data_IF_999648786782
#
_entry.id   IF_999648786782
#
_cell.length_a   1.000
_cell.length_b   1.000
_cell.length_c   1.000
_cell.angle_alpha   90.00
_cell.angle_beta   90.00
_cell.angle_gamma   90.00
#
_symmetry.space_group_name_H-M   'P 1'
#
loop_
_entity.id
_entity.type
_entity.pdbx_description
1 polymer ?
#
# COMPACT_ATOMS: atom_id res chain seq x y z
N UNK A 1 7.87 1.54 -11.26
CA UNK A 1 7.69 2.10 -9.87
C UNK A 1 8.56 2.53 -8.86
N UNK A 2 8.45 3.74 -8.08
CA UNK A 2 9.27 3.76 -7.31
C UNK A 2 8.02 3.43 -5.67
N UNK A 3 8.88 2.97 -4.59
CA UNK A 3 7.78 2.69 -3.58
C UNK A 3 6.93 4.00 -3.26
N UNK A 4 7.59 4.85 -3.00
CA UNK A 4 7.87 6.47 -2.73
C UNK A 4 6.31 6.63 -3.57
N UNK A 5 6.15 6.29 -4.72
CA UNK A 5 5.70 7.15 -6.43
C UNK A 5 4.12 6.49 -5.70
N UNK A 6 4.41 4.64 -5.34
CA UNK A 6 3.13 3.76 -5.43
C UNK A 6 2.39 4.36 -3.63
N UNK A 7 2.98 4.81 -2.78
CA UNK A 7 2.83 4.83 -1.45
C UNK A 7 1.60 6.41 -1.34
N UNK A 8 2.22 7.33 -2.29
CA UNK A 8 1.93 8.89 -3.07
C UNK A 8 0.86 8.80 -3.43
N UNK A 9 0.51 7.95 -4.49
CA UNK A 9 -0.41 7.26 -5.32
C UNK A 9 -2.12 6.46 -4.09
N UNK A 10 -1.48 5.59 -3.33
CA UNK A 10 -2.34 5.08 -2.26
C UNK A 10 -2.76 6.46 -1.16
N UNK A 11 -2.12 6.95 -1.66
CA UNK A 11 -2.49 8.22 -0.36
C UNK A 11 -3.47 9.62 -1.15
N UNK A 12 -3.22 9.55 -1.76
CA UNK A 12 -4.08 10.56 -3.29
C UNK A 12 -5.81 9.72 -3.13
N UNK A 13 -5.53 8.16 -3.76
CA UNK A 13 -6.71 7.29 -3.50
C UNK A 13 -7.65 7.66 -2.08
N UNK A 14 -6.93 7.87 -0.94
CA UNK A 14 -7.07 7.52 0.28
C UNK A 14 -8.02 8.69 0.57
N UNK A 15 -7.50 9.98 0.36
CA UNK A 15 -7.98 11.18 0.01
C UNK A 15 -9.07 11.60 -0.84
N UNK A 16 -9.29 11.04 -2.08
CA UNK A 16 -9.72 11.19 -2.77
C UNK A 16 -11.37 10.59 -2.26
N UNK A 17 -11.17 9.10 -1.60
CA UNK A 17 -12.56 8.80 -0.95
C UNK A 17 -12.86 9.10 -0.06
N UNK A 18 -11.75 9.87 0.71
CA UNK A 18 -11.99 10.59 2.55
C UNK A 18 -13.40 11.52 1.49
N UNK A 19 -12.67 12.10 1.02
CA UNK A 19 -13.65 13.61 0.04
C UNK A 19 -14.88 13.40 -0.23
N UNK A 20 -15.22 12.19 -1.06
CA UNK A 20 -16.19 11.34 -1.57
C UNK A 20 -16.98 11.38 -0.67
N UNK A 21 -16.45 10.32 0.35
CA UNK A 21 -17.58 9.83 1.36
C UNK A 21 -17.91 10.77 2.54
N UNK A 22 -17.15 11.78 2.85
CA UNK A 22 -17.86 13.11 3.38
C UNK A 22 -18.80 13.67 2.90
N UNK A 23 -18.32 13.80 1.43
CA UNK A 23 -19.35 14.61 0.36
C UNK A 23 -20.88 14.09 0.71
N UNK A 24 -21.14 12.09 0.46
CA UNK A 24 -22.30 12.01 0.78
C UNK A 24 -22.52 12.22 2.27
N UNK A 25 -21.65 12.11 3.43
CA UNK A 25 -22.06 12.06 4.68
C UNK A 25 -22.94 13.19 4.60
N UNK A 26 -22.18 14.83 4.12
CA UNK A 26 -23.26 16.00 3.84
C UNK A 26 -24.67 15.86 3.38
N UNK A 27 -24.32 15.49 2.47
CA UNK A 27 -25.76 14.84 1.87
C UNK A 27 -27.12 13.99 2.32
N UNK A 28 -26.46 13.86 3.38
CA UNK A 28 -27.43 12.98 4.20
C UNK A 28 -27.94 13.92 5.44
N UNK A 29 -27.38 14.90 5.81
CA UNK A 29 -28.16 15.99 6.37
C UNK A 29 -28.48 16.86 5.60
N UNK A 30 -28.12 16.77 4.51
CA UNK A 30 -29.52 18.17 3.68
C UNK A 30 -30.66 17.50 3.04
N UNK A 31 -31.04 16.13 2.82
CA UNK A 31 -32.22 16.03 1.96
C UNK A 31 -33.23 15.38 2.70
N UNK A 32 -33.22 15.48 4.44
CA UNK A 32 -34.67 15.75 5.06
C UNK A 32 -35.36 16.64 5.46
N UNK A 33 -35.83 17.12 5.09
CA UNK A 33 -37.09 17.98 6.25
C UNK A 33 -37.49 17.03 7.00
N UNK A 34 -36.59 17.93 8.35
CA UNK A 34 -36.98 17.34 9.76
C UNK A 34 -38.06 18.16 10.32
N UNK A 35 -39.14 17.90 11.21
CA UNK A 35 -40.55 18.19 11.40
C UNK A 35 -39.45 19.13 12.60
N UNK A 36 -38.78 19.01 13.35
CA UNK A 36 -38.05 19.86 14.26
C UNK A 36 -36.28 19.81 14.15
N UNK A 37 -35.67 20.42 14.99
CA UNK A 37 -34.44 20.59 15.32
C UNK A 37 -34.00 19.09 15.78
N UNK A 38 -34.29 18.27 16.94
CA UNK A 38 -34.07 17.53 17.69
C UNK A 38 -34.23 16.01 16.85
N UNK A 39 -35.30 16.19 15.92
CA UNK A 39 -34.79 14.70 14.68
C UNK A 39 -34.21 15.45 13.54
N UNK A 40 -33.55 16.08 13.77
CA UNK A 40 -32.38 16.30 12.78
C UNK A 40 -30.78 16.14 13.37
N UNK A 41 -30.65 16.16 14.83
CA UNK A 41 -29.77 15.96 15.35
C UNK A 41 -29.61 14.13 15.65
N UNK A 42 -31.01 13.89 16.31
CA UNK A 42 -31.06 12.44 16.20
C UNK A 42 -30.78 11.44 15.34
N UNK A 43 -30.68 12.26 14.16
CA UNK A 43 -30.78 11.19 12.65
C UNK A 43 -29.41 11.25 12.18
N UNK A 44 -28.22 11.77 12.17
CA UNK A 44 -26.86 11.72 12.36
C UNK A 44 -25.81 11.57 13.41
N UNK A 45 -26.31 10.56 13.92
CA UNK A 45 -25.04 9.34 14.86
C UNK A 45 -23.53 9.99 14.54
N UNK A 46 -23.19 10.34 13.55
CA UNK A 46 -21.66 10.40 13.50
C UNK A 46 -21.41 11.77 12.47
N UNK A 47 -20.88 12.29 12.81
CA UNK A 47 -20.10 13.84 12.12
C UNK A 47 -19.85 13.46 10.25
N UNK A 48 -19.47 13.66 9.49
CA UNK A 48 -19.42 13.60 8.22
C UNK A 48 -17.77 13.29 7.74
N UNK A 49 -17.19 13.47 8.94
CA UNK A 49 -15.79 13.44 8.73
C UNK A 49 -15.08 12.33 9.07
N UNK A 50 -16.30 11.66 9.91
CA UNK A 50 -15.61 10.17 10.29
C UNK A 50 -16.43 9.25 9.59
N UNK A 51 -17.08 9.47 8.65
CA UNK A 51 -17.30 8.69 7.58
C UNK A 51 -16.27 8.55 6.47
N UNK A 52 -16.04 9.91 6.02
CA UNK A 52 -14.58 9.88 5.56
C UNK A 52 -13.50 9.25 5.95
N UNK A 53 -13.23 8.79 6.99
CA UNK A 53 -11.87 8.22 7.93
C UNK A 53 -12.59 7.22 7.78
N UNK A 54 -13.05 6.39 7.98
CA UNK A 54 -13.78 4.85 7.71
C UNK A 54 -13.68 4.47 6.25
N UNK A 55 -13.75 5.60 5.28
CA UNK A 55 -13.75 4.85 3.75
C UNK A 55 -12.11 5.20 3.59
N UNK A 56 -11.56 5.69 3.72
CA UNK A 56 -10.39 6.10 3.78
C UNK A 56 -8.97 5.36 4.11
N UNK A 57 -9.22 4.80 5.24
CA UNK A 57 -8.67 4.12 6.15
C UNK A 57 -8.86 2.53 5.46
N UNK A 58 -10.22 1.99 4.90
CA UNK A 58 -10.43 0.94 4.38
C UNK A 58 -9.51 0.81 2.94
N UNK A 59 -9.29 2.19 2.34
CA UNK A 59 -9.08 2.14 0.61
C UNK A 59 -7.84 1.73 1.22
N UNK A 60 -6.92 2.58 2.31
CA UNK A 60 -5.54 2.66 2.17
C UNK A 60 -4.76 1.24 3.24
N UNK A 61 -5.43 1.26 4.46
CA UNK A 61 -4.34 0.00 5.14
C UNK A 61 -4.40 -1.37 4.37
N UNK A 62 -5.44 -1.80 3.91
CA UNK A 62 -5.17 -3.10 3.26
C UNK A 62 -3.84 -3.53 2.13
N UNK A 63 -3.98 -2.29 1.23
CA UNK A 63 -3.23 -2.01 0.37
C UNK A 63 -1.94 -1.33 0.79
N UNK A 64 -1.40 -0.96 1.96
CA UNK A 64 -0.33 -0.54 2.96
C UNK A 64 0.22 -1.68 3.23
N UNK A 65 -0.59 -2.85 3.78
CA UNK A 65 -0.07 -3.93 4.23
C UNK A 65 0.50 -5.07 3.18
N UNK A 66 -0.56 -5.15 2.05
CA UNK A 66 0.52 -5.73 0.63
C UNK A 66 2.07 -5.00 0.46
N UNK A 67 1.71 -3.73 0.66
CA UNK A 67 3.08 -3.16 0.46
C UNK A 67 4.19 -3.48 1.38
N UNK A 68 4.05 -3.64 2.42
CA UNK A 68 5.04 -3.71 3.27
C UNK A 68 5.16 -5.45 3.29
N UNK A 69 4.47 -6.08 3.32
CA UNK A 69 4.66 -7.57 3.23
C UNK A 69 5.80 -7.67 1.85
N UNK A 70 5.22 -6.88 0.93
CA UNK A 70 6.00 -7.18 -0.52
C UNK A 70 7.58 -6.33 -0.15
N UNK A 71 7.92 -5.37 0.40
CA UNK A 71 9.06 -5.03 0.75
C UNK A 71 10.39 -6.00 1.76
N UNK A 72 9.28 -7.00 2.36
CA UNK A 72 10.20 -7.80 3.36
C UNK A 72 10.35 -9.02 2.23
N UNK A 73 9.76 -9.28 1.78
CA UNK A 73 9.84 -10.63 0.81
C UNK A 73 10.28 -10.43 -0.71
N UNK A 74 9.81 -9.39 -1.05
CA UNK A 74 10.19 -9.14 -2.62
C UNK A 74 11.43 -8.79 -3.04
N UNK A 75 12.47 -8.42 -2.29
CA UNK A 75 13.64 -8.35 -3.06
C UNK A 75 14.58 -10.01 -2.71
N UNK A 76 13.73 -11.03 -2.06
CA UNK A 76 14.01 -12.38 -2.16
C UNK A 76 13.85 -12.95 -3.62
N UNK A 77 12.67 -12.75 -3.57
CA UNK A 77 11.80 -13.16 -4.57
C UNK A 77 12.81 -12.96 -5.93
N UNK A 78 12.91 -11.68 -6.05
CA UNK A 78 13.81 -11.09 -7.01
C UNK A 78 15.06 -11.51 -7.32
N UNK A 79 15.79 -12.08 -6.29
CA UNK A 79 16.86 -12.25 -6.14
C UNK A 79 17.45 -13.19 -6.65
N UNK A 80 16.02 -14.58 -6.24
CA UNK A 80 16.17 -15.84 -6.64
C UNK A 80 15.63 -15.77 -8.45
N UNK A 81 14.90 -15.08 -8.57
CA UNK A 81 14.74 -15.19 -10.16
C UNK A 81 15.66 -14.62 -11.03
N UNK A 82 16.08 -14.08 -10.25
CA UNK A 82 17.36 -13.44 -11.52
C UNK A 82 18.56 -14.49 -11.18
N UNK A 83 19.05 -15.33 -10.50
CA UNK A 83 20.05 -16.40 -10.22
C UNK A 83 18.90 -17.13 -11.04
N UNK A 84 18.14 -17.84 -11.09
CA UNK A 84 17.14 -18.56 -11.88
C UNK A 84 17.39 -18.59 -13.25
N UNK A 85 17.78 -17.34 -13.56
CA UNK A 85 17.40 -16.79 -15.22
C UNK A 85 18.87 -16.95 -15.71
N UNK A 86 20.19 -17.21 -15.21
CA UNK A 86 21.03 -16.99 -15.56
C UNK A 86 21.48 -18.67 -15.74
N UNK A 87 22.23 -18.76 -17.37
CA UNK A 87 22.95 -19.92 -17.45
C UNK A 87 23.29 -21.06 -16.45
N UNK A 88 23.65 -22.30 -16.39
CA UNK A 88 24.04 -22.87 -14.87
C UNK A 88 25.30 -23.10 -14.48
N UNK A 89 26.27 -22.84 -15.63
CA UNK A 89 28.03 -22.13 -15.07
C UNK A 89 27.45 -21.12 -14.83
N UNK A 90 26.91 -20.10 -14.92
CA UNK A 90 27.50 -18.53 -14.52
C UNK A 90 26.80 -18.27 -13.16
N UNK A 91 25.67 -19.52 -12.19
CA UNK A 91 25.70 -19.66 -11.23
C UNK A 91 26.91 -19.23 -10.01
N UNK A 92 26.23 -18.62 -9.09
CA UNK A 92 27.37 -18.55 -7.83
C UNK A 92 27.15 -20.25 -7.28
N UNK A 93 28.09 -20.72 -7.24
CA UNK A 93 28.27 -22.04 -6.19
C UNK A 93 27.54 -22.09 -4.77
N UNK A 94 28.58 -20.89 -4.58
CA UNK A 94 28.48 -21.14 -2.56
C UNK A 94 27.30 -19.95 -2.38
N UNK A 95 26.73 -19.79 -1.25
CA UNK A 95 26.54 -18.93 -0.53
C UNK A 95 26.36 -17.36 -0.31
N UNK A 96 28.19 -17.78 -0.07
CA UNK A 96 28.68 -16.43 0.06
C UNK A 96 28.94 -15.55 -1.59
N UNK A 97 29.13 -16.82 -2.21
CA UNK A 97 29.56 -15.95 -3.40
C UNK A 97 28.02 -15.67 -4.12
N UNK A 98 27.16 -16.25 -3.56
CA UNK A 98 26.08 -15.45 -4.15
C UNK A 98 25.74 -14.11 -3.40
N UNK A 99 25.63 -14.02 -2.08
CA UNK A 99 25.66 -12.71 -1.52
C UNK A 99 26.52 -11.81 -1.88
N UNK A 100 27.86 -11.54 -2.39
CA UNK A 100 28.90 -10.51 -3.29
C UNK A 100 28.47 -10.52 -4.55
N UNK A 101 27.57 -11.71 -5.14
CA UNK A 101 27.01 -11.25 -6.88
C UNK A 101 25.84 -10.76 -6.89
N UNK A 102 25.09 -10.20 -5.42
CA UNK A 102 24.09 -9.84 -5.24
C UNK A 102 24.01 -8.53 -4.73
N UNK A 103 24.97 -8.65 -3.93
CA UNK A 103 25.13 -6.92 -3.51
C UNK A 103 25.96 -5.87 -4.85
N UNK A 104 26.86 -6.68 -5.20
CA UNK A 104 27.21 -6.26 -6.69
C UNK A 104 26.20 -5.55 -7.26
N UNK A 105 25.58 -6.14 -7.86
CA UNK A 105 24.01 -6.17 -8.68
C UNK A 105 22.97 -5.22 -8.20
N UNK A 106 23.36 -5.11 -6.68
CA UNK A 106 21.98 -4.56 -6.25
C UNK A 106 22.54 -3.25 -5.76
N UNK A 107 23.93 -2.47 -5.58
CA UNK A 107 25.08 -1.57 -5.95
C UNK A 107 24.65 -1.13 -7.03
N UNK A 108 24.76 -1.40 -7.77
CA UNK A 108 24.75 -0.91 -9.67
C UNK A 108 23.30 -0.56 -9.57
N UNK A 109 22.17 -1.08 -9.19
CA UNK A 109 20.81 -0.87 -9.49
C UNK A 109 20.32 0.16 -8.60
N UNK A 110 20.74 0.17 -7.89
CA UNK A 110 20.98 1.72 -6.44
C UNK A 110 21.49 2.84 -6.79
N UNK A 111 22.56 2.73 -7.52
CA UNK A 111 23.57 3.62 -8.07
C UNK A 111 24.85 3.70 -7.38
N UNK A 112 24.71 2.98 -6.28
CA UNK A 112 25.96 3.00 -5.12
C UNK A 112 27.03 2.71 -5.91
N UNK A 113 27.36 1.72 -6.85
CA UNK A 113 28.26 1.50 -7.87
C UNK A 113 27.92 1.72 -8.97
N UNK A 114 28.92 2.28 -9.68
CA UNK A 114 28.98 2.90 -11.28
C UNK A 114 28.84 1.78 -11.65
N UNK A 115 29.56 0.10 -11.75
CA UNK A 115 29.43 -0.72 -12.85
C UNK A 115 29.52 -2.07 -11.55
N UNK A 116 29.51 -3.11 -11.90
CA UNK A 116 29.69 -4.32 -11.18
C UNK A 116 31.52 -5.20 -11.59
N UNK A 117 32.19 -5.77 -10.77
CA UNK A 117 33.58 -6.09 -10.64
C UNK A 117 33.85 -7.19 -11.44
N UNK A 118 32.61 -8.41 -11.29
CA UNK A 118 32.25 -9.24 -11.69
C UNK A 118 31.48 -8.90 -13.15
N UNK A 119 32.17 -9.31 -14.35
CA UNK A 119 31.38 -9.24 -15.56
C UNK A 119 29.98 -9.94 -15.74
N UNK A 120 29.71 -10.97 -14.58
CA UNK A 120 28.42 -11.96 -14.82
C UNK A 120 27.57 -11.06 -13.76
N UNK A 121 27.93 -10.08 -13.20
CA UNK A 121 27.08 -9.50 -12.38
C UNK A 121 26.50 -8.54 -12.98
N UNK A 122 27.59 -7.65 -13.74
CA UNK A 122 27.31 -6.47 -14.43
C UNK A 122 26.12 -7.23 -15.52
N UNK A 123 26.24 -8.03 -16.31
CA UNK A 123 25.32 -8.82 -17.20
C UNK A 123 23.80 -9.15 -16.79
N UNK A 124 23.87 -9.21 -15.33
CA UNK A 124 23.21 -9.76 -14.66
C UNK A 124 21.57 -8.45 -14.08
N UNK A 125 22.28 -7.11 -14.14
CA UNK A 125 21.88 -6.14 -13.88
C UNK A 125 20.72 -5.57 -14.75
N UNK A 126 20.35 -5.51 -16.37
CA UNK A 126 19.22 -5.29 -16.61
C UNK A 126 17.76 -6.64 -16.51
N UNK A 127 18.68 -7.60 -16.20
CA UNK A 127 17.75 -8.73 -15.80
C UNK A 127 17.04 -8.38 -14.39
N UNK A 128 17.96 -8.15 -13.35
CA UNK A 128 17.49 -7.86 -12.13
C UNK A 128 16.38 -6.73 -12.23
N UNK A 129 16.65 -5.28 -13.03
CA UNK A 129 15.97 -3.94 -13.66
C UNK A 129 14.73 -4.60 -13.92
N UNK A 130 14.61 -5.52 -14.74
CA UNK A 130 13.46 -5.74 -15.60
C UNK A 130 12.68 -7.06 -14.55
N UNK A 131 12.90 -7.69 -14.08
CA UNK A 131 12.29 -8.17 -12.77
C UNK A 131 11.76 -7.70 -12.01
N UNK A 132 12.42 -6.62 -11.33
CA UNK A 132 11.80 -5.98 -10.56
C UNK A 132 10.91 -5.30 -10.88
N UNK A 133 10.87 -4.36 -12.09
CA UNK A 133 9.84 -3.51 -12.57
C UNK A 133 8.74 -4.30 -12.91
N UNK A 134 9.12 -5.44 -13.77
CA UNK A 134 7.84 -6.44 -13.60
C UNK A 134 7.19 -6.57 -12.13
N UNK A 135 7.23 -7.24 -11.31
CA UNK A 135 6.79 -7.55 -9.93
C UNK A 135 6.37 -6.00 -8.99
N UNK A 136 7.46 -4.81 -9.16
CA UNK A 136 6.58 -3.70 -9.10
C UNK A 136 5.24 -3.25 -9.57
N UNK A 137 5.17 -3.02 -11.03
CA UNK A 137 4.18 -3.25 -12.17
C UNK A 137 3.16 -4.24 -11.24
N UNK A 138 3.34 -5.02 -11.21
CA UNK A 138 2.58 -6.20 -10.76
C UNK A 138 1.66 -5.99 -8.79
N UNK A 139 2.47 -5.90 -8.29
CA UNK A 139 2.16 -5.23 -6.67
C UNK A 139 1.37 -3.87 -6.91
N UNK A 140 1.91 -3.00 -7.27
CA UNK A 140 1.09 -1.61 -7.43
C UNK A 140 -0.21 -2.02 -8.26
N UNK A 141 -0.43 -2.92 -9.37
CA UNK A 141 -1.78 -3.28 -9.80
C UNK A 141 -2.62 -4.29 -8.93
N UNK A 142 -2.31 -4.78 -7.98
CA UNK A 142 -3.25 -5.82 -6.56
C UNK A 142 -3.31 -4.46 -6.05
N UNK A 143 -2.19 -3.84 -5.57
CA UNK A 143 -2.44 -2.69 -4.33
C UNK A 143 -3.28 -2.01 -4.65
N UNK A 144 -3.92 -1.25 -6.15
CA UNK A 144 -4.63 -0.28 -6.46
C UNK A 144 -5.83 -0.95 -6.53
N UNK A 145 -6.12 -2.12 -6.63
CA UNK A 145 -7.41 -2.92 -6.80
C UNK A 145 -7.61 -3.10 -5.10
N UNK A 146 -6.73 -3.42 -3.98
CA UNK A 146 -7.54 -3.53 -3.00
C UNK A 146 -7.89 -2.20 -2.28
N UNK A 147 -6.95 -0.91 -2.84
CA UNK A 147 -7.40 0.40 -2.47
C UNK A 147 -8.96 0.29 -2.81
N UNK A 148 -9.26 0.23 -4.00
CA UNK A 148 -10.51 0.06 -5.23
C UNK A 148 -11.87 -0.18 -3.87
N UNK A 149 -11.40 -1.73 -3.59
CA UNK A 149 -12.52 -2.23 -3.42
C UNK A 149 -12.89 -2.29 -2.00
N UNK A 150 -11.77 -1.78 -1.56
CA UNK A 150 -11.71 -1.52 0.17
C UNK A 150 -12.32 -0.42 0.43
N UNK A 151 -12.34 0.26 -0.49
CA UNK A 151 -12.76 1.38 -0.57
C UNK A 151 -13.88 1.71 -0.98
N UNK A 152 -14.48 1.09 -2.01
CA UNK A 152 -15.88 0.24 -2.86
C UNK A 152 -16.79 -0.30 -1.65
N UNK A 153 -16.54 -1.14 -0.68
CA UNK A 153 -16.70 -1.91 0.16
C UNK A 153 -17.26 -1.25 1.49
N UNK A 154 -16.46 -0.43 1.80
CA UNK A 154 -16.19 1.02 2.96
C UNK A 154 -17.67 1.92 2.58
N UNK A 155 -17.11 2.61 1.01
CA UNK A 155 -18.59 3.29 0.79
C UNK A 155 -19.36 2.86 0.43
N UNK A 156 -19.93 1.60 0.35
CA UNK A 156 -21.27 0.76 0.31
C UNK A 156 -21.62 0.35 1.80
N UNK A 157 -21.09 0.91 2.74
CA UNK A 157 -21.63 0.59 4.18
C UNK A 157 -21.35 2.18 4.44
N UNK A 158 -21.47 2.96 4.04
CA UNK A 158 -21.62 4.49 4.78
C UNK A 158 -23.49 4.82 4.38
N UNK A 159 -23.89 4.82 4.80
CA UNK A 159 -25.77 4.98 5.36
C UNK A 159 -25.63 5.82 6.73
N UNK A 160 -27.04 6.61 6.47
CA UNK A 160 -27.66 7.44 7.49
C UNK A 160 -27.15 7.22 9.08
N UNK A 161 -27.64 5.95 9.42
CA UNK A 161 -27.64 4.73 10.59
C UNK A 161 -26.07 4.67 11.32
N UNK A 162 -25.10 4.58 10.21
CA UNK A 162 -23.90 4.09 10.40
C UNK A 162 -23.06 5.01 11.01
N UNK A 163 -22.70 3.94 12.48
CA UNK A 163 -21.71 4.52 13.31
C UNK A 163 -20.02 4.29 13.54
N UNK A 164 -19.64 5.34 12.70
CA UNK A 164 -18.17 5.64 11.96
C UNK A 164 -17.32 5.66 13.28
N UNK A 165 -17.62 6.23 14.16
CA UNK A 165 -16.35 6.88 15.54
C UNK A 165 -16.24 5.36 16.04
N UNK A 166 -16.79 4.78 16.50
CA UNK A 166 -16.32 3.44 17.33
C UNK A 166 -15.10 2.71 16.49
N UNK A 167 -15.20 2.74 14.98
CA UNK A 167 -14.31 2.34 14.17
C UNK A 167 -13.18 2.81 14.11
N UNK A 168 -12.95 4.11 13.59
CA UNK A 168 -11.90 4.36 13.55
C UNK A 168 -10.98 4.94 15.06
N UNK A 169 -11.61 4.94 16.00
CA UNK A 169 -11.01 4.89 17.10
C UNK A 169 -10.84 3.51 17.52
N UNK A 170 -11.14 2.95 17.21
CA UNK A 170 -10.40 1.08 17.62
C UNK A 170 -8.81 1.36 15.96
N UNK A 171 -9.52 1.80 15.21
CA UNK A 171 -8.25 1.88 14.31
C UNK A 171 -6.98 2.59 14.94
N UNK A 172 -6.85 3.87 15.73
CA UNK A 172 -6.31 4.61 16.06
C UNK A 172 -5.78 3.90 17.35
N UNK A 173 -6.42 3.24 18.00
CA UNK A 173 -5.81 2.29 19.16
C UNK A 173 -4.90 1.24 18.89
N UNK A 174 -5.64 0.76 17.64
CA UNK A 174 -4.45 -0.75 17.05
C UNK A 174 -3.24 -0.04 16.94
N UNK A 175 -3.29 1.38 16.13
CA UNK A 175 -1.88 1.75 15.31
C UNK A 175 -1.20 2.81 16.92
N UNK A 176 -1.39 2.95 17.95
CA UNK A 176 -0.92 3.36 19.04
C UNK A 176 -0.22 1.99 19.20
N UNK A 177 -1.00 1.50 19.66
CA UNK A 177 -0.53 0.07 20.45
C UNK A 177 1.01 -0.87 19.61
N UNK A 178 0.56 -0.83 17.84
CA UNK A 178 2.07 -0.98 17.15
C UNK A 178 2.80 -0.45 16.79
N UNK A 179 2.59 0.99 17.41
CA UNK A 179 3.96 1.99 17.43
C UNK A 179 4.56 1.74 18.71
N UNK A 180 3.89 1.74 19.76
CA UNK A 180 4.95 1.20 21.12
C UNK A 180 5.45 0.07 21.23
N UNK A 181 4.65 -1.13 20.38
CA UNK A 181 5.68 -2.20 20.21
C UNK A 181 6.63 -1.76 19.90
N UNK A 182 6.76 -1.07 19.06
CA UNK A 182 8.27 -0.68 18.02
C UNK A 182 9.43 0.06 18.90
N UNK A 183 9.05 1.17 19.27
CA UNK A 183 9.49 2.11 20.42
C UNK A 183 10.22 1.38 22.15
#
# INVERSE_FOLDING_TARGET
MSAAALILALLGLAAAAFLAARARAVAFAGGRSFANAADRIASVHSRPSHHGWYVALWALVPALILVLAWSVVGDNIVADRTIASLPVESRPETTLDRQAFLAEVRGVVSGQLAGAFNPAADAAVPVYRAIRTQWSLVIAGIAALLALSGGGFAWLRVRPKFRARPRVERFVMVLLILSSLVA
#
